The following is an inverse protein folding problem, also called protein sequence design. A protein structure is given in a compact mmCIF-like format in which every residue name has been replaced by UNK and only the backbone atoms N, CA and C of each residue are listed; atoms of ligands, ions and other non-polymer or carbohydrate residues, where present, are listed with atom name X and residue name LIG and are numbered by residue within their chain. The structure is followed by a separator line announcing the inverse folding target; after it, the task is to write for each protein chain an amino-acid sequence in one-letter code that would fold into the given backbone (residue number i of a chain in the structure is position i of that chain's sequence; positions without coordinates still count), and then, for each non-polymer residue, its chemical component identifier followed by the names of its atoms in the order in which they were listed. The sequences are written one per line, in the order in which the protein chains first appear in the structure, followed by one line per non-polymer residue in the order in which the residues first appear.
data_IF_382303290923
#
_entry.id   IF_382303290923
#
_cell.length_a   1.000
_cell.length_b   1.000
_cell.length_c   1.000
_cell.angle_alpha   90.00
_cell.angle_beta   90.00
_cell.angle_gamma   90.00
#
_symmetry.space_group_name_H-M   'P 1'
#
loop_
_entity.id
_entity.type
_entity.pdbx_description
1 polymer ?
#
# COMPACT_ATOMS: atom_id res chain seq x y z
N UNK A 1 -23.50 -2.00 -33.80
CA UNK A 1 -22.39 -3.14 -33.41
C UNK A 1 -22.81 -3.20 -32.09
N UNK A 2 -22.01 -2.37 -31.24
CA UNK A 2 -22.32 -2.84 -29.42
C UNK A 2 -23.89 -2.87 -28.88
N UNK A 3 -25.06 -1.97 -29.53
CA UNK A 3 -25.73 -2.20 -29.04
C UNK A 3 -26.57 -3.48 -29.41
N UNK A 4 -26.21 -4.33 -30.66
CA UNK A 4 -27.25 -5.46 -31.73
C UNK A 4 -26.61 -6.44 -30.12
N UNK A 5 -24.88 -6.82 -30.20
CA UNK A 5 -24.80 -7.74 -29.07
C UNK A 5 -25.22 -7.93 -27.87
N UNK A 6 -25.52 -6.05 -27.14
CA UNK A 6 -26.44 -6.36 -26.35
C UNK A 6 -27.77 -6.63 -26.02
N UNK A 7 -28.45 -6.41 -27.51
CA UNK A 7 -29.81 -7.01 -27.70
C UNK A 7 -29.93 -8.36 -27.47
N UNK A 8 -28.86 -9.20 -28.78
CA UNK A 8 -29.07 -10.59 -28.72
C UNK A 8 -28.36 -11.20 -27.41
N UNK A 9 -27.83 -10.69 -26.25
CA UNK A 9 -27.74 -11.07 -25.21
C UNK A 9 -29.00 -10.82 -24.45
N UNK A 10 -29.35 -9.94 -24.28
CA UNK A 10 -30.63 -10.22 -24.01
C UNK A 10 -31.83 -10.65 -24.22
N UNK A 11 -32.26 -10.80 -25.60
CA UNK A 11 -33.37 -11.87 -26.11
C UNK A 11 -32.54 -13.31 -25.20
N UNK A 12 -31.35 -14.02 -25.53
CA UNK A 12 -31.10 -15.30 -25.27
C UNK A 12 -31.36 -15.63 -23.79
N UNK A 13 -30.97 -14.62 -22.86
CA UNK A 13 -31.39 -14.71 -21.44
C UNK A 13 -32.95 -14.42 -21.11
N UNK A 14 -33.67 -13.77 -21.92
CA UNK A 14 -35.32 -13.76 -21.78
C UNK A 14 -35.21 -14.93 -22.14
N UNK A 15 -35.07 -15.83 -23.05
CA UNK A 15 -35.49 -16.84 -23.98
C UNK A 15 -34.92 -18.40 -22.84
N UNK A 16 -34.38 -18.31 -21.72
CA UNK A 16 -33.93 -19.51 -20.95
C UNK A 16 -35.59 -19.66 -20.11
N UNK A 17 -36.03 -20.91 -20.36
CA UNK A 17 -36.77 -21.62 -18.87
C UNK A 17 -36.35 -22.04 -17.77
N UNK A 18 -36.85 -21.60 -16.42
CA UNK A 18 -35.77 -22.15 -15.42
C UNK A 18 -35.69 -23.36 -15.07
N UNK A 19 -36.38 -24.62 -16.16
CA UNK A 19 -36.22 -25.71 -16.11
C UNK A 19 -34.50 -26.27 -16.44
N UNK A 20 -34.30 -25.40 -16.74
CA UNK A 20 -32.92 -26.20 -17.69
C UNK A 20 -31.57 -25.84 -17.17
N UNK A 21 -31.65 -25.25 -15.09
CA UNK A 21 -30.71 -25.40 -14.45
C UNK A 21 -29.32 -24.94 -15.02
N UNK A 22 -29.33 -23.98 -15.75
CA UNK A 22 -28.18 -22.93 -16.96
C UNK A 22 -28.07 -21.77 -15.62
N UNK A 23 -27.00 -21.42 -15.33
CA UNK A 23 -26.66 -20.43 -14.35
C UNK A 23 -25.22 -19.11 -14.75
N UNK A 24 -26.24 -17.99 -14.98
CA UNK A 24 -25.20 -16.67 -15.78
C UNK A 24 -24.63 -16.20 -15.01
N UNK A 25 -22.91 -15.93 -14.87
CA UNK A 25 -22.46 -15.43 -14.24
C UNK A 25 -21.41 -14.32 -14.82
N UNK A 26 -21.54 -13.03 -13.99
CA UNK A 26 -20.90 -12.01 -14.61
C UNK A 26 -20.49 -11.14 -13.48
N UNK A 27 -19.04 -10.81 -14.05
CA UNK A 27 -18.21 -9.50 -12.97
C UNK A 27 -17.84 -8.48 -13.93
N UNK A 28 -18.32 -7.19 -13.32
CA UNK A 28 -17.84 -5.88 -13.66
C UNK A 28 -17.12 -4.99 -12.58
N UNK A 29 -16.23 -3.74 -12.73
CA UNK A 29 -15.47 -3.33 -11.69
C UNK A 29 -16.55 -1.94 -11.91
N UNK A 30 -17.38 -1.57 -13.12
CA UNK A 30 -18.10 -0.79 -13.13
C UNK A 30 -19.47 -1.06 -13.30
N UNK A 31 -20.16 -1.02 -12.40
CA UNK A 31 -22.04 -1.43 -12.61
C UNK A 31 -22.68 -0.26 -12.95
N UNK A 32 -21.81 1.33 -13.09
CA UNK A 32 -22.88 2.66 -13.13
C UNK A 32 -22.85 2.77 -14.46
N UNK A 33 -21.97 2.41 -15.30
CA UNK A 33 -21.90 2.19 -16.93
C UNK A 33 -22.72 1.45 -17.43
N UNK A 34 -23.70 0.28 -16.59
CA UNK A 34 -24.44 -0.74 -17.36
C UNK A 34 -25.65 -0.35 -17.45
N UNK A 35 -25.84 -0.62 -18.39
CA UNK A 35 -27.89 -0.32 -19.10
C UNK A 35 -28.28 -0.94 -18.32
N UNK A 36 -29.27 0.07 -17.75
CA UNK A 36 -30.67 -0.55 -16.56
C UNK A 36 -31.23 -1.78 -17.24
N UNK A 37 -31.08 -2.29 -18.49
CA UNK A 37 -32.09 -3.28 -19.13
C UNK A 37 -31.60 -4.75 -18.55
N UNK A 38 -29.96 -4.99 -18.38
CA UNK A 38 -28.97 -5.57 -18.01
C UNK A 38 -29.70 -6.37 -16.21
N UNK A 39 -30.15 -5.27 -16.16
CA UNK A 39 -30.12 -4.84 -14.28
C UNK A 39 -31.82 -5.37 -14.24
N UNK A 40 -32.56 -5.65 -15.02
CA UNK A 40 -33.99 -6.38 -14.90
C UNK A 40 -34.10 -7.19 -14.05
N UNK A 41 -35.51 -7.91 -13.59
CA UNK A 41 -35.48 -8.97 -13.00
C UNK A 41 -35.48 -9.92 -14.09
N UNK A 42 -34.80 -11.41 -13.91
CA UNK A 42 -35.19 -12.43 -14.94
C UNK A 42 -33.79 -12.30 -15.98
N UNK A 43 -33.00 -11.30 -15.47
CA UNK A 43 -31.45 -11.41 -16.29
C UNK A 43 -30.26 -11.25 -15.14
N UNK A 44 -29.65 -9.87 -15.14
CA UNK A 44 -28.96 -10.04 -14.04
C UNK A 44 -29.69 -9.39 -12.47
N UNK A 45 -30.45 -10.10 -12.05
CA UNK A 45 -31.52 -9.65 -11.06
C UNK A 45 -30.86 -9.81 -9.56
N UNK A 46 -29.62 -10.59 -8.91
CA UNK A 46 -28.60 -10.61 -8.09
C UNK A 46 -27.62 -10.01 -8.46
N UNK A 47 -27.11 -9.27 -7.89
CA UNK A 47 -26.04 -8.45 -7.21
C UNK A 47 -25.02 -8.40 -6.05
N UNK A 48 -23.84 -9.53 -6.00
CA UNK A 48 -22.89 -9.54 -5.16
C UNK A 48 -22.14 -8.55 -5.49
N UNK A 49 -21.68 -8.26 -4.69
CA UNK A 49 -20.83 -6.77 -4.39
C UNK A 49 -19.19 -7.56 -3.68
N UNK A 50 -18.45 -7.44 -4.19
CA UNK A 50 -17.04 -8.13 -3.81
C UNK A 50 -16.53 -7.19 -3.10
N UNK A 51 -15.78 -6.84 -2.07
CA UNK A 51 -15.59 -5.79 -1.44
C UNK A 51 -14.05 -5.91 -1.43
N UNK A 52 -13.20 -4.82 -1.39
CA UNK A 52 -11.63 -4.93 -0.87
C UNK A 52 -11.73 -5.90 0.64
N UNK A 53 -11.09 -6.71 0.82
CA UNK A 53 -10.80 -7.22 2.05
C UNK A 53 -10.18 -6.81 3.04
N UNK A 54 -10.69 -6.77 4.42
CA UNK A 54 -10.20 -6.66 5.84
C UNK A 54 -9.08 -7.19 6.24
N UNK A 55 -8.26 -6.71 7.12
CA UNK A 55 -7.44 -7.38 7.76
C UNK A 55 -7.09 -8.75 8.14
N UNK A 56 -9.00 -9.73 8.47
CA UNK A 56 -8.97 -11.14 8.51
C UNK A 56 -8.78 -11.60 7.49
N UNK A 57 -9.91 -10.99 6.10
CA UNK A 57 -9.97 -11.91 4.80
C UNK A 57 -8.70 -11.50 3.93
N UNK A 58 -7.31 -10.54 4.52
CA UNK A 58 -6.02 -10.59 4.18
C UNK A 58 -5.35 -11.48 4.47
N UNK A 59 -5.34 -11.98 5.74
CA UNK A 59 -4.81 -13.22 6.72
C UNK A 59 -5.08 -14.04 5.90
N UNK A 60 -6.31 -14.81 5.68
CA UNK A 60 -6.75 -15.71 4.94
C UNK A 60 -6.39 -15.72 3.96
N UNK A 61 -6.20 -14.46 3.02
CA UNK A 61 -6.01 -14.85 1.74
C UNK A 61 -4.70 -14.78 1.37
N UNK A 62 -3.51 -14.46 2.01
CA UNK A 62 -2.25 -14.72 2.52
C UNK A 62 -2.02 -15.92 2.62
N UNK A 63 -2.75 -16.49 3.47
CA UNK A 63 -2.68 -18.33 3.71
C UNK A 63 -2.93 -18.84 2.79
N UNK A 64 -3.97 -18.71 1.65
CA UNK A 64 -3.81 -19.40 0.93
C UNK A 64 -2.70 -19.47 0.01
N UNK A 65 -2.28 -18.35 -0.25
CA UNK A 65 -1.23 -18.16 -1.13
C UNK A 65 0.51 -18.43 -0.88
N UNK A 66 0.46 -18.46 0.56
CA UNK A 66 1.77 -18.75 1.12
C UNK A 66 1.72 -20.01 1.31
N UNK A 67 0.84 -21.17 0.97
CA UNK A 67 0.52 -22.77 1.14
C UNK A 67 1.65 -23.39 0.16
N UNK A 68 2.03 -22.81 -1.15
CA UNK A 68 2.68 -23.34 -2.12
C UNK A 68 4.52 -22.73 -2.24
N UNK A 69 4.62 -22.16 -0.98
CA UNK A 69 5.82 -21.35 -0.38
C UNK A 69 6.87 -21.86 0.26
N UNK A 70 7.78 -22.01 0.26
CA UNK A 70 8.27 -22.44 1.48
C UNK A 70 9.73 -21.07 1.87
N UNK A 71 8.69 -20.97 3.26
CA UNK A 71 9.16 -20.20 4.24
C UNK A 71 10.01 -20.40 5.35
N UNK A 72 10.95 -19.20 5.95
CA UNK A 72 11.73 -19.70 7.02
C UNK A 72 11.22 -19.79 8.31
N UNK A 73 9.73 -19.50 8.16
CA UNK A 73 9.16 -19.90 9.28
C UNK A 73 7.81 -19.91 9.13
N UNK A 74 6.92 -19.26 10.47
CA UNK A 74 5.18 -20.44 10.22
C UNK A 74 4.70 -19.67 9.34
N UNK A 75 3.41 -20.17 8.37
CA UNK A 75 2.34 -19.66 7.50
C UNK A 75 1.63 -18.50 7.99
N UNK A 76 1.20 -18.75 9.41
CA UNK A 76 0.21 -17.96 10.27
C UNK A 76 1.09 -16.47 10.52
N UNK A 77 1.99 -16.71 11.10
CA UNK A 77 3.22 -15.43 11.40
C UNK A 77 3.11 -14.64 10.29
N UNK A 78 3.75 -14.81 8.95
CA UNK A 78 3.97 -14.27 8.21
C UNK A 78 2.33 -13.35 7.73
N UNK A 79 1.42 -14.87 7.53
CA UNK A 79 0.03 -14.31 6.97
C UNK A 79 -0.53 -13.18 7.73
N UNK A 80 -0.13 -13.00 9.26
CA UNK A 80 -0.71 -11.94 10.12
C UNK A 80 0.08 -10.47 10.22
N UNK A 81 1.45 -10.67 9.89
CA UNK A 81 2.29 -9.86 9.76
C UNK A 81 2.00 -8.74 8.31
N UNK A 82 2.23 -9.89 7.31
CA UNK A 82 1.99 -8.71 6.31
C UNK A 82 0.66 -8.63 5.80
N UNK A 83 -0.46 -9.07 6.69
CA UNK A 83 -2.14 -8.31 6.70
C UNK A 83 -2.18 -7.33 7.21
N UNK A 84 -1.63 -6.58 8.24
CA UNK A 84 -1.25 -5.49 8.56
C UNK A 84 -0.19 -4.32 7.91
N UNK A 85 0.68 -5.08 7.16
CA UNK A 85 1.62 -4.22 6.16
C UNK A 85 0.96 -3.75 4.75
N UNK A 86 -0.34 -4.45 4.50
CA UNK A 86 -1.29 -4.13 3.51
C UNK A 86 -2.48 -3.63 3.10
N UNK A 87 -2.47 -2.57 4.32
CA UNK A 87 -3.85 -1.99 4.19
C UNK A 87 -4.53 -1.59 2.72
N UNK A 88 -6.01 -1.94 2.70
CA UNK A 88 -6.72 -1.56 1.46
C UNK A 88 -6.26 -2.52 0.39
N UNK A 89 -5.11 -3.64 0.19
CA UNK A 89 -5.15 -4.76 -0.92
C UNK A 89 -6.00 -5.37 -1.25
N UNK A 90 -6.21 -5.69 -2.16
CA UNK A 90 -6.84 -6.55 -3.13
C UNK A 90 -6.50 -7.80 -2.94
N UNK A 91 -7.31 -9.04 -3.39
CA UNK A 91 -6.44 -10.32 -3.61
C UNK A 91 -5.31 -10.79 -4.30
N UNK A 92 -5.53 -9.65 -5.80
CA UNK A 92 -4.67 -9.96 -6.72
C UNK A 92 -3.66 -9.32 -6.08
N UNK A 93 -3.25 -7.94 -5.66
CA UNK A 93 -1.96 -7.48 -5.07
C UNK A 93 -1.38 -8.51 -3.94
N UNK A 94 -2.11 -9.11 -3.31
CA UNK A 94 -1.74 -9.45 -2.13
C UNK A 94 -0.92 -11.02 -3.03
N UNK A 95 -1.86 -11.17 -4.05
CA UNK A 95 -0.83 -13.05 -4.75
C UNK A 95 0.36 -12.33 -5.66
N UNK A 96 0.31 -10.85 -6.06
CA UNK A 96 1.45 -10.12 -6.64
C UNK A 96 2.90 -9.94 -5.51
N UNK A 97 2.30 -9.95 -4.29
CA UNK A 97 2.94 -9.68 -3.43
C UNK A 97 4.31 -10.88 -3.22
N UNK A 98 2.95 -11.96 -2.87
CA UNK A 98 3.92 -13.37 -2.71
C UNK A 98 4.21 -13.89 -3.96
N UNK A 99 4.20 -13.75 -4.46
CA UNK A 99 4.63 -14.30 -6.17
C UNK A 99 6.37 -12.97 -6.44
N UNK A 100 6.14 -11.82 -5.96
CA UNK A 100 7.35 -11.17 -6.22
C UNK A 100 8.49 -11.16 -4.88
N UNK A 101 8.12 -11.61 -3.48
CA UNK A 101 8.60 -12.37 -2.41
C UNK A 101 9.34 -13.52 -3.25
N UNK A 102 8.97 -14.30 -3.87
CA UNK A 102 9.51 -15.80 -4.58
C UNK A 102 10.77 -15.12 -5.36
N UNK A 103 10.31 -13.91 -5.75
CA UNK A 103 11.27 -13.26 -7.17
C UNK A 103 12.97 -12.97 -6.17
N UNK A 104 12.30 -12.29 -5.24
CA UNK A 104 13.21 -11.72 -4.53
C UNK A 104 14.16 -12.87 -3.56
N UNK A 105 13.76 -13.15 -3.37
CA UNK A 105 14.49 -14.95 -2.34
C UNK A 105 15.29 -15.98 -3.16
N UNK A 106 14.58 -15.82 -4.62
CA UNK A 106 15.36 -16.63 -5.59
C UNK A 106 16.45 -15.92 -6.24
N UNK A 107 16.28 -14.24 -6.40
CA UNK A 107 17.97 -13.42 -6.55
C UNK A 107 18.77 -13.50 -5.82
N UNK A 108 18.46 -13.91 -4.38
CA UNK A 108 19.69 -14.03 -3.54
C UNK A 108 20.00 -15.14 -3.59
N UNK A 109 19.28 -16.01 -4.08
CA UNK A 109 19.85 -17.65 -4.24
C UNK A 109 19.29 -18.41 -2.81
N UNK A 110 18.19 -17.85 -2.09
CA UNK A 110 17.44 -18.07 -0.47
C UNK A 110 17.18 -19.55 -0.63
N UNK A 111 17.35 -20.51 0.14
CA UNK A 111 16.77 -21.70 0.20
C UNK A 111 15.39 -21.74 0.32
N UNK A 112 14.63 -20.87 1.10
CA UNK A 112 13.10 -20.37 1.69
C UNK A 112 13.28 -18.37 1.98
N UNK A 113 12.06 -18.18 1.76
CA UNK A 113 11.95 -16.92 1.86
C UNK A 113 11.70 -16.72 3.33
N UNK A 114 12.46 -15.30 3.35
CA UNK A 114 12.10 -14.94 4.26
C UNK A 114 11.29 -13.38 4.75
N UNK A 115 11.05 -13.20 5.74
CA UNK A 115 10.27 -11.52 5.91
C UNK A 115 10.84 -10.64 5.41
N UNK A 116 12.32 -10.14 4.96
CA UNK A 116 12.87 -8.99 4.44
C UNK A 116 12.86 -9.41 2.98
N UNK A 117 12.22 -10.43 2.54
CA UNK A 117 12.04 -10.87 1.31
C UNK A 117 10.57 -9.96 0.57
N UNK A 118 9.45 -10.39 1.97
CA UNK A 118 8.69 -9.95 1.22
C UNK A 118 8.01 -8.20 1.60
N UNK A 119 8.95 -7.69 2.42
CA UNK A 119 9.00 -6.38 2.56
C UNK A 119 9.60 -5.76 1.51
N UNK A 120 10.77 -6.11 1.26
CA UNK A 120 10.80 -5.92 -0.54
C UNK A 120 10.22 -6.07 -1.42
N UNK A 121 9.24 -7.01 -1.56
CA UNK A 121 8.25 -7.06 -2.41
C UNK A 121 6.98 -5.94 -2.13
N UNK A 122 6.90 -5.77 -1.01
CA UNK A 122 5.58 -5.20 -0.46
C UNK A 122 6.12 -3.51 -1.11
N UNK A 123 7.73 -3.24 -0.84
CA UNK A 123 8.18 -2.08 -0.98
C UNK A 123 8.04 -1.55 -2.59
N UNK A 124 8.77 -3.11 -3.15
CA UNK A 124 8.19 -2.77 -5.02
C UNK A 124 7.10 -2.63 -5.58
N UNK A 125 5.63 -3.00 -4.78
CA UNK A 125 4.67 -3.27 -5.42
C UNK A 125 3.41 -1.61 -5.01
N UNK A 126 4.17 -1.36 -3.70
CA UNK A 126 3.62 -0.07 -3.60
C UNK A 126 4.31 0.89 -4.24
N UNK A 127 5.55 1.11 -3.91
CA UNK A 127 6.41 2.49 -4.46
C UNK A 127 7.13 2.31 -6.53
N UNK A 128 6.75 0.66 -6.50
CA UNK A 128 7.16 0.51 -7.96
C UNK A 128 9.17 0.04 -7.83
N UNK A 129 9.60 -0.36 -9.33
CA UNK A 129 11.06 -0.18 -9.17
C UNK A 129 12.03 0.62 -8.46
N UNK A 130 12.83 0.05 -7.77
CA UNK A 130 13.97 1.04 -7.23
C UNK A 130 14.82 1.42 -7.93
N UNK A 131 14.90 2.87 -8.03
CA UNK A 131 15.80 3.98 -9.12
C UNK A 131 17.24 4.00 -8.18
N UNK A 132 18.32 3.22 -9.43
CA UNK A 132 19.47 3.88 -8.98
C UNK A 132 19.92 4.91 -8.98
N UNK A 133 19.33 5.34 -9.18
CA UNK A 133 19.74 7.31 -8.83
C UNK A 133 20.07 7.68 -7.77
N UNK A 134 21.35 8.45 -7.75
CA UNK A 134 22.01 8.20 -6.80
C UNK A 134 22.13 9.72 -6.02
N UNK A 135 21.55 9.90 -5.11
CA UNK A 135 21.16 11.43 -4.70
C UNK A 135 22.02 12.38 -3.73
N UNK A 136 22.46 13.37 -4.02
CA UNK A 136 23.50 13.79 -3.07
C UNK A 136 23.11 14.31 -2.07
N UNK A 137 24.38 14.36 -1.30
CA UNK A 137 24.28 13.84 0.51
C UNK A 137 23.16 15.19 0.92
N UNK A 138 23.68 16.25 0.53
CA UNK A 138 22.14 17.35 0.80
C UNK A 138 21.08 17.01 0.13
N UNK A 139 20.25 16.48 -1.13
CA UNK A 139 19.46 15.81 -1.24
C UNK A 139 18.71 14.56 -0.40
N UNK A 140 19.08 13.72 -0.20
CA UNK A 140 19.42 12.65 1.26
C UNK A 140 19.15 13.71 1.94
N UNK A 141 20.06 14.33 2.98
CA UNK A 141 19.14 14.80 4.20
C UNK A 141 18.05 15.71 4.04
N UNK A 142 17.65 16.22 2.96
CA UNK A 142 16.48 16.88 2.48
C UNK A 142 15.39 15.96 2.90
N UNK A 143 15.14 15.06 1.82
CA UNK A 143 14.14 14.07 2.29
C UNK A 143 14.38 13.36 3.18
N UNK A 144 15.55 12.87 3.95
CA UNK A 144 14.94 12.64 5.48
C UNK A 144 14.04 13.29 6.14
N UNK A 145 14.25 14.88 6.39
CA UNK A 145 13.85 15.62 6.91
C UNK A 145 12.59 15.79 6.63
N UNK A 146 11.85 15.83 5.30
CA UNK A 146 10.46 15.65 4.93
C UNK A 146 10.43 14.52 5.60
N UNK A 147 10.51 13.42 4.94
CA UNK A 147 9.99 11.80 5.40
C UNK A 147 9.76 11.62 7.30
N UNK A 148 10.65 12.72 7.61
CA UNK A 148 10.67 12.59 9.41
C UNK A 148 9.72 13.67 9.68
N UNK A 149 9.07 14.88 9.01
CA UNK A 149 8.69 16.13 8.78
C UNK A 149 6.78 14.76 9.14
N UNK A 150 7.11 14.26 8.47
CA UNK A 150 5.75 13.50 8.19
C UNK A 150 5.76 12.53 9.47
N UNK A 151 6.33 11.41 9.39
CA UNK A 151 6.38 10.87 10.71
C UNK A 151 6.39 11.38 12.01
N UNK A 152 6.38 12.43 12.46
CA UNK A 152 6.95 13.46 13.68
C UNK A 152 5.47 14.17 13.83
N UNK A 153 4.61 14.32 12.55
CA UNK A 153 3.51 14.43 12.76
C UNK A 153 2.42 13.85 12.95
N UNK A 154 2.67 12.45 12.22
CA UNK A 154 2.08 11.32 12.12
C UNK A 154 1.79 10.29 13.57
N UNK A 155 2.82 10.87 14.37
CA UNK A 155 2.81 10.51 15.67
C UNK A 155 2.54 11.10 16.74
N UNK A 156 2.57 12.49 16.39
CA UNK A 156 2.18 13.15 17.84
C UNK A 156 0.53 13.74 17.50
N UNK A 157 0.03 13.66 16.63
CA UNK A 157 -1.94 13.99 16.13
C UNK A 157 -2.51 12.97 16.43
N UNK A 158 -3.39 12.99 17.29
CA UNK A 158 -4.24 12.53 17.56
C UNK A 158 -5.36 11.68 16.89
N UNK A 159 -5.49 12.04 16.01
CA UNK A 159 -6.20 11.33 15.14
C UNK A 159 -5.68 10.60 13.72
N UNK A 160 -4.67 10.76 13.58
CA UNK A 160 -3.65 10.71 12.37
C UNK A 160 -3.35 9.56 12.34
N UNK A 161 -3.37 8.51 11.17
CA UNK A 161 -3.32 7.10 11.16
C UNK A 161 -1.75 6.86 11.54
N UNK A 162 -1.82 5.75 12.55
CA UNK A 162 -0.31 5.62 12.93
C UNK A 162 0.55 4.97 11.60
N UNK A 163 1.83 5.29 11.71
CA UNK A 163 3.25 4.96 11.04
C UNK A 163 3.84 3.43 11.47
N UNK A 164 3.64 3.10 10.41
CA UNK A 164 4.34 1.53 10.68
C UNK A 164 6.14 1.69 9.76
N UNK A 165 6.13 2.36 8.63
CA UNK A 165 7.53 2.26 8.08
C UNK A 165 7.84 3.41 7.72
N UNK A 166 8.86 4.23 7.63
CA UNK A 166 9.67 5.20 6.97
C UNK A 166 10.17 4.56 6.06
N UNK A 167 10.95 5.06 4.59
CA UNK A 167 12.32 4.86 3.68
C UNK A 167 12.60 5.99 3.22
N UNK A 168 13.62 6.17 2.68
CA UNK A 168 13.92 7.47 1.94
C UNK A 168 14.65 7.04 0.59
N UNK A 169 14.55 5.55 0.28
CA UNK A 169 14.93 4.88 -0.73
C UNK A 169 14.52 5.24 -1.75
N UNK A 170 14.71 6.06 -2.97
CA UNK A 170 14.21 6.47 -3.93
C UNK A 170 13.73 5.33 -4.94
N UNK A 171 12.06 5.43 -5.08
CA UNK A 171 11.10 4.24 -6.14
C UNK A 171 10.52 4.60 -6.93
N UNK A 172 10.30 4.53 -7.86
CA UNK A 172 9.20 4.85 -9.29
C UNK A 172 9.84 6.36 -9.87
N UNK A 173 9.04 6.91 -10.69
CA UNK A 173 9.12 8.43 -11.15
C UNK A 173 8.31 9.22 -10.19
N UNK A 174 9.10 9.49 -9.39
CA UNK A 174 9.19 10.80 -8.65
C UNK A 174 9.26 10.92 -7.27
N UNK A 175 8.87 9.58 -6.34
CA UNK A 175 9.44 9.42 -5.62
C UNK A 175 10.59 9.14 -4.43
N UNK A 176 10.98 10.46 -4.12
CA UNK A 176 12.58 10.28 -3.41
C UNK A 176 12.35 9.45 -1.90
N UNK A 177 11.33 9.60 -1.26
CA UNK A 177 11.04 8.70 -0.26
C UNK A 177 9.47 8.42 -0.28
N UNK A 178 9.38 7.43 0.93
CA UNK A 178 7.69 7.48 1.30
C UNK A 178 7.43 7.34 2.83
N UNK A 179 6.78 7.31 3.01
CA UNK A 179 6.08 7.03 4.68
C UNK A 179 4.61 6.23 4.49
N UNK A 180 4.67 4.72 5.17
CA UNK A 180 3.21 3.69 5.12
C UNK A 180 2.88 4.21 6.39
N UNK A 181 1.75 4.28 6.30
CA UNK A 181 0.33 4.24 7.16
C UNK A 181 -0.38 3.08 7.34
N UNK A 182 -1.25 2.98 8.49
CA UNK A 182 -1.64 2.19 8.70
C UNK A 182 -3.26 2.83 8.74
N UNK A 183 -4.03 2.94 7.37
CA UNK A 183 -5.49 3.76 7.50
C UNK A 183 -5.96 2.98 8.64
N UNK A 184 -6.91 3.78 9.26
CA UNK A 184 -7.94 3.13 10.20
C UNK A 184 -9.31 2.86 9.36
N UNK A 185 -9.62 1.98 9.45
CA UNK A 185 -10.51 1.04 8.61
C UNK A 185 -11.89 1.44 9.39
N UNK A 186 -12.16 2.89 9.03
CA UNK A 186 -13.51 3.79 10.01
C UNK A 186 -14.04 4.26 8.64
N UNK A 187 -15.21 4.44 7.85
CA UNK A 187 -15.59 4.93 6.78
C UNK A 187 -16.39 6.12 7.15
N UNK A 188 -16.30 6.88 8.46
CA UNK A 188 -16.88 8.80 8.79
C UNK A 188 -15.43 9.31 9.45
N UNK A 189 -15.40 9.96 8.87
CA UNK A 189 -13.75 11.16 9.31
C UNK A 189 -14.87 12.43 10.33
N UNK A 190 -14.33 12.90 11.37
CA UNK A 190 -14.53 14.23 11.82
C UNK A 190 -14.13 15.77 11.17
N UNK A 191 -14.05 16.70 11.26
CA UNK A 191 -13.60 17.79 11.19
C UNK A 191 -12.23 17.92 11.54
N UNK A 192 -12.12 17.18 13.13
CA UNK A 192 -10.16 17.32 13.44
C UNK A 192 -10.01 16.24 12.70
N UNK A 193 -10.16 15.05 12.36
CA UNK A 193 -9.57 14.10 11.73
C UNK A 193 -9.18 14.38 10.29
N UNK A 194 -10.02 15.23 9.58
CA UNK A 194 -9.48 15.64 8.06
C UNK A 194 -8.74 16.43 8.23
N UNK A 195 -8.41 17.71 9.84
CA UNK A 195 -7.30 18.75 9.90
C UNK A 195 -6.44 17.81 10.07
N UNK A 196 -6.00 16.63 11.68
CA UNK A 196 -4.70 16.20 11.33
C UNK A 196 -4.30 15.24 10.25
N UNK A 197 -5.49 14.76 9.34
CA UNK A 197 -4.80 14.27 8.08
C UNK A 197 -4.15 15.53 7.39
N UNK A 198 -4.36 16.78 7.05
CA UNK A 198 -4.02 17.77 6.21
C UNK A 198 -2.54 18.05 7.02
N UNK A 199 -2.15 18.12 8.00
CA UNK A 199 -1.72 18.60 9.35
C UNK A 199 -0.41 17.60 8.80
N UNK A 200 -0.45 16.47 8.70
CA UNK A 200 0.45 15.05 8.32
C UNK A 200 0.86 15.67 7.25
N UNK A 201 -0.08 15.49 6.10
CA UNK A 201 0.50 15.82 4.85
C UNK A 201 1.40 16.97 4.76
N UNK A 202 0.88 18.10 5.03
CA UNK A 202 1.86 19.47 5.07
C UNK A 202 3.31 19.35 6.05
N UNK A 203 3.30 18.03 6.48
CA UNK A 203 4.48 17.63 7.76
C UNK A 203 5.86 17.98 7.27
N UNK A 204 5.41 17.02 6.02
CA UNK A 204 7.44 17.05 4.69
C UNK A 204 8.04 18.61 4.77
N UNK A 205 6.65 19.40 4.37
CA UNK A 205 6.89 20.91 3.44
C UNK A 205 7.17 21.35 4.74
N UNK A 206 6.47 21.72 5.72
CA UNK A 206 6.80 22.18 6.96
C UNK A 206 8.19 21.76 7.85
N UNK A 207 8.58 21.12 7.93
CA UNK A 207 9.80 19.97 8.42
C UNK A 207 11.11 21.07 7.69
N UNK A 208 10.98 20.84 6.29
CA UNK A 208 11.77 21.67 5.09
C UNK A 208 11.92 22.91 5.63
N UNK A 209 10.38 23.51 5.98
CA UNK A 209 11.00 24.97 6.10
C UNK A 209 11.28 25.53 7.52
N UNK A 210 11.14 24.66 8.82
CA UNK A 210 12.17 24.92 9.77
C UNK A 210 13.30 24.79 10.06
N UNK A 211 13.83 23.34 9.36
CA UNK A 211 15.31 23.33 9.37
C UNK A 211 16.05 23.25 8.30
N UNK A 212 15.51 24.04 7.44
CA UNK A 212 16.52 24.70 6.09
C UNK A 212 16.24 26.21 5.58
N UNK A 213 16.02 26.87 7.05
CA UNK A 213 16.12 28.30 7.04
C UNK A 213 15.27 29.18 5.89
N UNK A 214 14.01 28.52 5.65
CA UNK A 214 12.80 28.60 4.78
C UNK A 214 12.74 28.45 3.54
N UNK A 215 14.01 27.25 3.27
CA UNK A 215 14.36 26.68 2.04
C UNK A 215 12.82 25.64 1.86
N UNK A 216 12.01 25.81 0.84
CA UNK A 216 11.27 24.55 0.73
C UNK A 216 11.53 23.84 -1.11
N UNK A 217 11.39 22.89 -1.08
CA UNK A 217 11.58 22.39 -2.87
C UNK A 217 9.91 21.76 -3.44
N UNK A 218 10.54 21.11 -4.67
CA UNK A 218 9.07 20.78 -5.45
C UNK A 218 9.22 19.66 -4.68
N UNK A 219 9.40 18.67 -3.73
CA UNK A 219 9.19 17.28 -3.22
C UNK A 219 7.62 17.17 -2.92
N UNK A 220 7.13 18.25 -1.85
CA UNK A 220 5.83 18.12 -1.39
C UNK A 220 4.51 18.25 -1.98
N UNK A 221 4.98 18.02 -3.59
CA UNK A 221 3.62 18.78 -4.90
C UNK A 221 2.48 17.76 -4.64
N UNK A 222 2.76 16.45 -4.66
CA UNK A 222 1.84 15.47 -3.99
C UNK A 222 1.21 15.38 -2.67
N UNK A 223 1.26 16.03 -1.74
CA UNK A 223 1.17 16.17 -0.35
C UNK A 223 0.24 17.73 -0.52
N UNK A 224 0.42 18.76 -1.12
CA UNK A 224 -0.23 19.61 -1.55
C UNK A 224 -1.44 19.38 -2.26
N UNK A 225 -1.26 18.29 -3.34
CA UNK A 225 -2.32 18.09 -4.14
C UNK A 225 -3.43 16.95 -3.14
N UNK A 226 -3.18 16.40 -2.21
CA UNK A 226 -3.91 15.71 -1.23
C UNK A 226 -4.48 16.35 -0.51
N UNK A 227 -3.90 17.51 0.39
CA UNK A 227 -4.22 18.58 0.97
C UNK A 227 -5.09 19.54 0.55
N UNK A 228 -5.00 20.07 -0.79
CA UNK A 228 -6.03 20.52 -0.99
C UNK A 228 -7.28 19.93 -1.51
N UNK A 229 -7.57 18.27 -2.20
CA UNK A 229 -8.51 17.49 -2.01
C UNK A 229 -9.47 17.85 -1.07
N UNK A 230 -8.72 17.13 0.05
CA UNK A 230 -9.52 17.29 1.29
C UNK A 230 -10.27 18.66 1.87
N UNK A 231 -9.26 19.92 1.79
CA UNK A 231 -9.75 21.14 1.86
C UNK A 231 -10.83 21.51 1.09
N UNK A 232 -10.46 21.17 -0.25
CA UNK A 232 -12.12 21.49 -0.90
C UNK A 232 -13.03 20.29 -0.50
N UNK A 233 -13.10 19.26 -0.40
CA UNK A 233 -14.09 18.20 0.05
C UNK A 233 -15.03 18.18 1.77
N UNK A 234 -14.17 18.97 2.48
CA UNK A 234 -14.62 19.59 3.54
C UNK A 234 -15.14 20.84 3.22
N UNK A 235 -14.64 21.57 2.41
CA UNK A 235 -16.05 22.45 2.34
C UNK A 235 -16.97 22.87 1.27
N UNK A 236 -17.41 21.64 0.10
CA UNK A 236 -18.03 21.57 -0.90
C UNK A 236 -18.32 20.59 -0.81
N UNK A 237 -18.53 19.87 -0.28
CA UNK A 237 -19.09 17.90 0.01
C UNK A 237 -19.37 17.76 1.40
N UNK A 238 -19.09 18.31 2.40
CA UNK A 238 -19.08 17.49 4.05
C UNK A 238 -19.50 18.76 4.77
N UNK A 239 -20.08 20.09 3.99
CA UNK A 239 -20.43 20.87 4.41
C UNK A 239 -19.70 21.59 6.07
N UNK A 240 -18.68 21.35 6.18
CA UNK A 240 -17.54 21.21 7.30
C UNK A 240 -17.12 22.77 7.25
N UNK A 241 -17.57 24.05 6.20
CA UNK A 241 -17.76 25.47 6.68
C UNK A 241 -18.81 26.10 7.12
N UNK A 242 -18.68 27.19 8.14
CA UNK A 242 -20.28 27.75 8.57
C UNK A 242 -19.88 29.35 7.23
N UNK A 243 -19.08 29.47 6.92
CA UNK A 243 -19.87 30.69 5.61
C UNK A 243 -20.70 30.29 4.70
N UNK A 244 -19.90 28.88 4.26
CA UNK A 244 -20.51 27.95 2.96
C UNK A 244 -21.91 27.21 3.50
N UNK A 245 -22.01 27.05 4.69
CA UNK A 245 -22.83 26.43 5.43
C UNK A 245 -22.65 24.89 5.33
N UNK A 246 -24.06 23.89 5.39
CA UNK A 246 -24.57 22.21 5.48
C UNK A 246 -24.93 22.31 3.90
N UNK A 247 -24.13 22.41 2.90
CA UNK A 247 -24.26 22.47 1.59
C UNK A 247 -23.72 21.36 0.97
N UNK A 248 -23.81 20.73 -0.31
CA UNK A 248 -23.22 19.62 -0.96
C UNK A 248 -23.40 19.91 -2.38
N UNK A 249 -22.25 19.82 -3.57
CA UNK A 249 -21.95 20.25 -4.62
C UNK A 249 -20.77 19.09 -5.08
N UNK A 250 -21.52 18.10 -4.88
CA UNK A 250 -20.60 16.91 -5.75
C UNK A 250 -20.57 17.25 -7.60
N UNK A 251 -19.55 17.21 -7.72
CA UNK A 251 -18.80 17.36 -9.01
C UNK A 251 -19.69 15.68 -9.85
N UNK A 252 -20.31 15.84 -10.52
CA UNK A 252 -21.01 14.97 -11.66
C UNK A 252 -19.89 14.55 -12.74
N UNK A 253 -19.20 13.35 -12.74
CA UNK A 253 -18.85 12.50 -13.72
C UNK A 253 -19.48 12.27 -14.97
N UNK A 254 -19.23 13.08 -15.75
CA UNK A 254 -19.97 12.97 -17.03
C UNK A 254 -20.88 14.29 -17.94
N UNK A 255 -21.63 14.82 -16.74
CA UNK A 255 -22.44 15.80 -17.19
C UNK A 255 -21.82 17.43 -17.03
N UNK A 256 -22.48 17.99 -18.35
CA UNK A 256 -22.47 19.07 -18.45
C UNK A 256 -21.87 19.75 -17.29
N UNK A 257 -20.92 21.23 -17.05
CA UNK A 257 -20.36 21.71 -15.61
C UNK A 257 -21.04 22.90 -15.66
N UNK A 258 -22.20 22.98 -15.37
CA UNK A 258 -23.57 24.10 -14.27
C UNK A 258 -22.94 23.94 -13.03
N UNK A 259 -21.73 24.56 -12.80
CA UNK A 259 -21.80 24.37 -11.17
C UNK A 259 -23.12 24.85 -10.39
N UNK A 260 -23.57 24.20 -9.44
CA UNK A 260 -24.86 24.67 -8.89
C UNK A 260 -24.59 25.84 -7.55
N UNK A 261 -23.70 26.63 -8.21
CA UNK A 261 -23.32 27.59 -7.35
C UNK A 261 -22.95 28.29 -7.80
N UNK A 262 -23.19 30.37 -7.28
CA UNK A 262 -22.57 31.40 -8.50
C UNK A 262 -21.34 31.20 -7.79
N UNK A 263 -20.41 32.26 -9.01
CA UNK A 263 -18.88 32.68 -9.01
C UNK A 263 -18.58 33.44 -7.43
N UNK A 264 -19.65 34.21 -7.21
CA UNK A 264 -19.32 34.58 -5.93
C UNK A 264 -19.24 33.26 -4.59
N UNK A 265 -20.17 32.54 -4.49
CA UNK A 265 -20.09 31.36 -3.51
C UNK A 265 -18.45 30.53 -3.61
N UNK A 266 -18.04 30.41 -5.25
CA UNK A 266 -16.94 29.73 -5.72
C UNK A 266 -15.25 30.71 -5.16
N UNK A 267 -15.57 32.03 -5.20
CA UNK A 267 -14.71 33.17 -4.19
C UNK A 267 -14.88 32.79 -3.24
N UNK A 268 -15.92 32.42 -2.28
CA UNK A 268 -16.09 32.37 -1.05
C UNK A 268 -15.26 30.60 -0.65
N UNK A 269 -15.73 29.77 -1.23
CA UNK A 269 -14.96 28.26 -1.34
C UNK A 269 -13.73 28.33 -1.26
N UNK A 270 -12.67 29.54 -2.39
CA UNK A 270 -11.24 29.37 -2.56
C UNK A 270 -10.66 30.14 -1.43
N UNK A 271 -11.46 31.10 -0.57
CA UNK A 271 -11.15 32.00 0.46
C UNK A 271 -10.79 30.82 1.75
N UNK A 272 -11.82 30.35 2.05
CA UNK A 272 -12.17 29.02 2.99
C UNK A 272 -10.86 28.02 2.88
N UNK A 273 -10.82 27.40 1.73
CA UNK A 273 -9.63 26.72 1.65
C UNK A 273 -8.95 27.10 2.27
N UNK A 274 -8.14 28.17 1.31
CA UNK A 274 -6.98 28.89 1.78
C UNK A 274 -6.94 28.88 3.60
N UNK A 275 -7.78 29.44 3.92
CA UNK A 275 -7.72 29.48 5.52
C UNK A 275 -7.33 28.49 6.15
N UNK A 276 -8.38 27.43 5.75
CA UNK A 276 -7.93 26.00 6.18
C UNK A 276 -6.63 25.33 5.74
N UNK A 277 -6.32 25.61 5.23
CA UNK A 277 -4.95 25.37 4.44
C UNK A 277 -3.82 25.82 4.79
N UNK A 278 -3.72 27.25 5.28
CA UNK A 278 -3.17 28.31 6.14
C UNK A 278 -2.42 27.75 7.43
N UNK A 279 -3.83 27.29 8.20
CA UNK A 279 -4.31 27.07 9.34
C UNK A 279 -3.62 26.10 10.10
N UNK A 280 -3.95 24.93 9.09
CA UNK A 280 -3.52 23.22 8.64
C UNK A 280 -1.66 23.49 9.17
N UNK A 281 -1.60 24.31 8.16
CA UNK A 281 0.31 24.45 8.10
C UNK A 281 0.49 25.21 9.21
N UNK A 282 0.24 26.26 10.06
CA UNK A 282 0.73 27.03 10.67
C UNK A 282 0.60 26.24 11.95
N UNK A 283 -0.23 25.13 12.38
CA UNK A 283 -0.55 24.48 13.41
C UNK A 283 0.72 23.51 13.23
N UNK A 284 1.08 22.67 11.86
CA UNK A 284 2.14 21.64 11.93
C UNK A 284 3.66 22.11 11.90
N UNK A 285 3.73 23.30 11.56
CA UNK A 285 4.94 24.49 12.06
C UNK A 285 5.38 24.60 13.79
N UNK A 286 4.41 24.55 14.24
CA UNK A 286 3.93 24.90 15.15
C UNK A 286 4.64 23.74 16.39
N UNK A 287 3.58 22.72 16.21
CA UNK A 287 4.08 21.23 16.39
C UNK A 287 5.72 20.61 16.15
N UNK A 288 6.23 20.81 15.15
CA UNK A 288 7.20 20.35 14.75
C UNK A 288 8.81 21.32 15.20
N UNK A 289 8.01 22.43 15.49
CA UNK A 289 9.06 23.31 16.50
C UNK A 289 9.18 23.36 17.60
N UNK A 290 8.13 22.42 18.47
CA UNK A 290 7.98 21.99 19.67
C UNK A 290 8.48 20.89 19.57
N UNK A 291 8.27 19.90 18.69
CA UNK A 291 9.00 18.70 18.78
C UNK A 291 10.12 18.63 17.66
N UNK A 292 11.30 19.50 17.81
CA UNK A 292 12.58 19.66 16.97
C UNK A 292 13.63 18.71 17.53
N UNK A 293 14.21 18.29 18.78
CA UNK A 293 14.89 17.36 18.96
C UNK A 293 14.55 16.06 18.69
N UNK A 294 13.36 15.81 18.48
CA UNK A 294 13.02 14.12 18.26
C UNK A 294 13.28 13.93 16.80
N UNK A 295 12.52 15.29 15.49
CA UNK A 295 12.50 15.34 14.60
C UNK A 295 13.84 15.07 14.06
N UNK A 296 15.36 15.85 14.96
CA UNK A 296 15.88 15.72 14.24
C UNK A 296 16.80 14.72 14.41
N UNK A 297 16.59 13.88 15.70
CA UNK A 297 16.96 12.52 15.92
C UNK A 297 16.16 11.41 14.99
N UNK A 298 15.17 11.52 14.80
CA UNK A 298 14.76 10.60 13.48
C UNK A 298 15.12 10.90 12.12
N UNK A 299 14.80 12.15 11.97
CA UNK A 299 15.98 12.26 10.51
C UNK A 299 17.34 11.81 10.44
N UNK A 300 18.27 11.73 11.49
CA UNK A 300 19.41 11.63 11.66
C UNK A 300 19.61 9.30 11.61
N UNK A 301 18.70 9.05 12.32
CA UNK A 301 18.35 7.53 12.30
C UNK A 301 17.81 7.11 10.86
N UNK A 302 17.07 7.61 10.04
CA UNK A 302 16.68 7.93 8.76
C UNK A 302 18.05 8.02 7.88
N UNK A 303 18.95 8.31 8.11
CA UNK A 303 19.97 8.98 6.90
C UNK A 303 21.02 7.88 7.24
N UNK A 304 21.28 7.12 8.46
CA UNK A 304 22.05 6.20 8.97
C UNK A 304 21.20 4.66 8.05
N UNK A 305 20.09 4.45 8.67
CA UNK A 305 19.22 3.09 8.42
C UNK A 305 18.46 2.96 6.93
N UNK A 306 18.31 4.38 6.09
CA UNK A 306 17.78 4.78 5.21
C UNK A 306 16.19 4.19 5.26
N UNK A 307 16.05 3.08 6.45
CA UNK A 307 14.39 2.98 6.37
C UNK A 307 14.59 2.99 8.26
N UNK A 308 13.36 3.21 8.54
CA UNK A 308 12.78 3.02 10.01
C UNK A 308 12.08 2.24 9.77
N UNK A 309 11.21 1.22 10.79
CA UNK A 309 10.60 0.66 11.56
C UNK A 309 9.38 1.44 12.02
N UNK A 310 8.39 0.39 12.74
CA UNK A 310 7.41 0.82 14.02
C UNK A 310 8.27 0.64 15.45
N UNK A 311 9.34 -0.31 15.43
CA UNK A 311 9.64 -0.55 16.43
C UNK A 311 11.29 0.59 16.95
N UNK A 312 11.48 0.94 15.74
CA UNK A 312 12.81 1.79 15.66
C UNK A 312 12.06 3.46 15.88
N UNK A 313 10.98 3.63 15.19
CA UNK A 313 10.02 4.95 15.79
C UNK A 313 9.54 4.91 17.03
N UNK A 314 9.32 3.70 17.64
CA UNK A 314 9.12 4.22 18.98
C UNK A 314 9.83 4.31 20.26
N UNK A 315 11.68 3.94 19.81
CA UNK A 315 13.10 3.91 20.74
C UNK A 315 13.04 5.33 20.37
N UNK A 316 13.03 6.23 19.21
CA UNK A 316 13.33 7.25 19.15
C UNK A 316 12.39 8.40 19.69
N UNK A 317 11.21 8.08 19.49
CA UNK A 317 9.94 8.90 19.55
C UNK A 317 9.55 8.62 21.11
N UNK A 318 9.07 7.44 21.58
CA UNK A 318 9.28 7.22 22.52
C UNK A 318 7.21 6.40 22.90
N UNK A 319 6.80 6.48 23.68
CA UNK A 319 5.43 5.61 23.50
C UNK A 319 4.64 6.78 22.69
N UNK A 320 3.58 6.47 21.71
CA UNK A 320 2.72 6.94 21.07
C UNK A 320 1.81 7.88 22.30
N UNK A 321 1.66 9.31 22.55
CA UNK A 321 0.74 9.98 23.20
C UNK A 321 -0.47 9.46 23.54
N UNK A 322 -0.87 9.52 22.38
CA UNK A 322 -2.61 9.01 21.95
C UNK A 322 -2.42 7.76 21.91
N UNK A 323 -2.75 6.94 22.64
CA UNK A 323 -3.10 5.18 22.38
C UNK A 323 -3.85 5.16 20.77
N UNK A 324 -3.19 4.35 20.08
CA UNK A 324 -4.33 3.68 18.63
C UNK A 324 -5.17 2.76 19.34
N UNK A 325 -5.87 2.67 18.62
CA UNK A 325 -7.35 1.60 19.36
C UNK A 325 -6.74 0.30 19.35
N UNK A 326 -7.54 -0.21 20.47
CA UNK A 326 -6.69 -1.57 20.63
C UNK A 326 -6.93 -2.48 19.72
N UNK A 327 -6.91 -2.50 18.61
CA UNK A 327 -7.00 -3.32 17.39
C UNK A 327 -5.81 -3.18 17.08
N UNK A 328 -5.12 -2.01 17.05
CA UNK A 328 -3.56 -1.43 16.28
C UNK A 328 -2.74 -1.68 17.48
N UNK A 329 -2.81 -1.35 18.60
CA UNK A 329 -2.17 -2.13 19.64
C UNK A 329 -1.86 -3.53 19.86
N UNK A 330 -3.21 -4.22 19.52
CA UNK A 330 -2.64 -5.80 19.69
C UNK A 330 -2.06 -6.15 18.52
N UNK A 331 -2.47 -5.74 17.18
CA UNK A 331 -2.12 -6.51 15.81
C UNK A 331 -0.76 -6.79 15.90
N UNK A 332 0.03 -5.04 16.34
CA UNK A 332 1.43 -4.33 15.87
C UNK A 332 2.29 -4.25 16.74
N UNK A 333 1.75 -4.86 18.17
CA UNK A 333 2.69 -4.96 19.27
C UNK A 333 2.90 -6.26 18.76
N UNK A 334 2.01 -7.37 18.97
CA UNK A 334 2.00 -8.65 19.44
C UNK A 334 2.94 -9.26 18.01
N UNK A 335 2.73 -8.42 16.88
CA UNK A 335 3.55 -8.76 15.22
C UNK A 335 4.59 -8.43 15.26
N UNK A 336 4.96 -7.55 15.92
CA UNK A 336 6.73 -7.01 16.06
C UNK A 336 6.94 -7.81 16.92
N UNK A 337 6.55 -7.89 18.71
CA UNK A 337 7.37 -8.40 19.66
C UNK A 337 7.73 -9.94 19.17
N UNK A 338 7.21 -10.56 18.45
CA UNK A 338 6.97 -11.68 18.00
C UNK A 338 8.36 -11.66 16.52
N UNK A 339 8.56 -10.70 16.32
CA UNK A 339 9.43 -10.49 15.32
C UNK A 339 11.20 -10.11 15.46
N UNK A 340 11.09 -9.37 16.88
CA UNK A 340 12.38 -9.06 17.64
C UNK A 340 12.80 -9.68 17.89
N UNK A 341 11.98 -11.12 18.90
CA UNK A 341 12.41 -12.22 19.52
C UNK A 341 12.89 -13.39 18.49
N UNK A 342 12.31 -13.36 17.11
CA UNK A 342 12.38 -14.44 16.09
C UNK A 342 13.29 -14.21 15.60
N UNK A 343 14.34 -12.87 15.30
CA UNK A 343 15.35 -12.61 15.01
C UNK A 343 16.58 -12.19 15.59
N UNK A 344 16.49 -11.81 16.74
CA UNK A 344 17.31 -12.07 17.93
C UNK A 344 17.26 -13.67 18.48
N UNK A 345 16.84 -14.70 18.66
CA UNK A 345 17.04 -16.05 18.55
C UNK A 345 17.51 -16.47 17.59
N UNK A 346 17.46 -15.98 16.25
CA UNK A 346 18.07 -16.49 14.96
C UNK A 346 19.37 -16.24 15.21
N UNK A 347 19.82 -14.66 15.46
CA UNK A 347 21.38 -14.35 16.06
C UNK A 347 21.84 -14.96 17.04
N UNK A 348 21.01 -15.70 17.99
CA UNK A 348 21.76 -16.36 18.71
C UNK A 348 21.95 -17.72 18.68
N UNK A 349 21.28 -18.55 17.59
CA UNK A 349 21.21 -20.06 17.01
C UNK A 349 23.09 -19.52 16.36
N UNK A 350 23.67 -21.30 16.72
CA UNK A 350 24.84 -21.17 16.70
C UNK A 350 24.99 -21.53 15.53
N UNK A 351 25.92 -20.44 14.40
CA UNK A 351 26.32 -21.14 13.07
C UNK A 351 26.56 -22.60 12.63
N UNK A 352 25.22 -23.42 12.18
CA UNK A 352 25.44 -24.52 11.57
C UNK A 352 26.79 -24.74 10.99
N UNK A 353 27.54 -25.38 11.36
CA UNK A 353 28.77 -25.95 10.69
C UNK A 353 28.07 -26.56 9.19
N UNK A 354 29.23 -26.37 7.83
CA UNK A 354 28.57 -26.86 6.89
C UNK A 354 28.89 -28.77 6.76
N UNK A 355 27.84 -29.00 6.89
CA UNK A 355 27.51 -30.51 6.84
C UNK A 355 28.81 -31.20 5.85
N UNK A 356 29.29 -32.30 5.83
CA UNK A 356 30.77 -32.46 5.01
C UNK A 356 29.92 -33.40 3.49
N UNK A 357 30.24 -32.91 2.75
CA UNK A 357 29.70 -33.48 0.81
C UNK A 357 30.29 -34.91 1.14
N UNK A 358 28.55 -35.61 0.89
CA UNK A 358 27.96 -36.80 0.62
C UNK A 358 28.79 -37.36 -0.95
N UNK A 359 29.83 -37.61 -0.87
CA UNK A 359 30.62 -37.79 -2.06
C UNK A 359 29.31 -39.04 -2.95
N UNK A 360 29.21 -38.87 -4.31
CA UNK A 360 28.28 -40.07 -4.94
C UNK A 360 28.83 -41.09 -5.36
N UNK A 361 28.16 -42.44 -4.14
CA UNK A 361 28.60 -43.74 -5.48
C UNK A 361 27.70 -43.51 -6.48
N UNK A 362 28.30 -43.71 -7.84
CA UNK A 362 27.91 -44.16 -9.09
C UNK A 362 27.86 -45.93 -8.96
N UNK A 363 26.57 -45.72 -8.99
CA UNK A 363 26.13 -47.46 -9.57
C UNK A 363 26.25 -47.61 -11.02
N UNK A 364 27.17 -48.48 -11.04
CA UNK A 364 27.51 -49.01 -12.63
C UNK A 364 26.26 -49.83 -13.26
N UNK A 365 25.89 -49.13 -14.52
CA UNK A 365 25.27 -49.62 -15.21
C UNK A 365 26.21 -50.69 -16.22
N UNK A 366 25.95 -52.34 -16.85
CA UNK A 366 27.12 -52.52 -17.58
C UNK A 366 26.47 -52.43 -19.35
N UNK A 367 27.34 -52.01 -19.92
CA UNK A 367 27.57 -51.65 -21.41
C UNK A 367 27.16 -52.83 -22.81
N UNK A 368 26.21 -53.29 -23.20
CA UNK A 368 26.38 -54.29 -24.21
C UNK A 368 27.39 -53.80 -25.39
N UNK A 369 28.07 -55.16 -25.81
CA UNK A 369 29.07 -54.49 -26.96
C UNK A 369 28.22 -54.67 -28.58
N UNK A 370 29.08 -53.84 -29.19
CA UNK A 370 28.58 -53.96 -30.82
C UNK A 370 29.17 -55.58 -31.51
N UNK A 371 28.28 -56.23 -32.68
CA UNK A 371 29.48 -56.47 -33.64
C UNK A 371 28.32 -56.06 -34.94
N UNK A 372 29.50 -55.85 -35.79
CA UNK A 372 29.33 -55.48 -37.02
C UNK A 372 28.95 -56.67 -37.60
N UNK A 373 27.84 -57.29 -39.01
CA UNK A 373 28.32 -58.03 -40.66
C UNK A 373 26.65 -57.14 -40.73
N UNK A 374 26.08 -56.92 -42.16
CA UNK A 374 27.09 -56.44 -43.40
C UNK A 374 25.65 -57.26 -44.30
N UNK A 375 25.59 -56.80 -45.62
CA UNK A 375 24.91 -56.84 -46.68
C UNK A 375 23.70 -56.22 -46.89
N UNK A 376 23.93 -55.44 -47.10
CA UNK A 376 22.99 -55.56 -49.06
C UNK A 376 21.33 -55.19 -49.30
N UNK A 377 21.09 -53.98 -50.15
CA UNK A 377 20.42 -54.22 -51.21
C UNK A 377 18.92 -53.67 -51.13
N UNK A 378 18.56 -52.85 -52.57
CA UNK A 378 17.60 -52.31 -52.91
C UNK A 378 16.21 -51.62 -52.25
N UNK A 379 17.18 -49.81 -52.97
CA UNK A 379 15.75 -49.23 -54.06
C UNK A 379 14.49 -49.59 -54.29
N UNK A 380 13.18 -48.84 -53.28
CA UNK A 380 12.76 -48.20 -54.75
C UNK A 380 11.77 -47.08 -54.39
N UNK A 381 11.15 -46.07 -54.99
CA UNK A 381 9.92 -45.00 -54.96
C UNK A 381 9.39 -44.10 -54.11
#
# INVERSE_FOLDING_TARGET
ERENTLNQLLVEMDGFNSSEGVVVLAGTNRADILDKAILRPGRFDRQITVDVPDIKGRREIFKVHLKGLTLDGKVDDFARRMAALTPGFAGAEIANICNEAAIVAARRNGKSITFKDFEQATDRVIGGLETNRIMSPEEKKTVAYHEAGHAVAGWFLEHADPLLKVTIVPRGKGSLGYAQYLPKEVALHSREALTDMMCMALGGRASEYVNFDGRITTGASDDLRRVTQIAYSMVQLYGMNERVGQLSFPKEEGGYPDKLYSEKTSEVMDEEVQKIVTGAYDRTKQLLQAKQTQLHELAEELLRNETINHSDIVRVLGPRPFGGNKTYTEFVEESWKDADQYEADKAKAPEAAPEPSASAETTETPAATPSSEGDDVKDKN
#
